data_IF_526423403874
#
_entry.id   IF_526423403874
#
_cell.length_a   1.000
_cell.length_b   1.000
_cell.length_c   1.000
_cell.angle_alpha   90.00
_cell.angle_beta   90.00
_cell.angle_gamma   90.00
#
_symmetry.space_group_name_H-M   'P 1'
#
loop_
_entity.id
_entity.type
_entity.pdbx_description
1 polymer ?
#
# COMPACT_ATOMS: atom_id res chain seq x y z
N UNK A 1 -1.62 -10.23 -1.10
CA UNK A 1 -0.83 -11.37 -2.41
C UNK A 1 -0.22 -10.40 -2.72
N UNK A 2 0.91 -9.67 -1.92
CA UNK A 2 2.55 -9.11 -2.65
C UNK A 2 3.37 -8.99 -2.00
N UNK A 3 3.66 -9.93 -1.29
CA UNK A 3 5.10 -10.05 -0.44
C UNK A 3 5.81 -11.12 -0.76
N UNK A 4 4.86 -12.33 -1.28
CA UNK A 4 5.65 -13.28 -1.88
C UNK A 4 6.13 -13.23 -3.05
N UNK A 5 5.73 -12.47 -4.66
CA UNK A 5 6.41 -12.09 -5.29
C UNK A 5 7.95 -11.19 -5.14
N UNK A 6 8.27 -11.03 -4.54
CA UNK A 6 9.40 -9.69 -3.86
C UNK A 6 10.23 -10.73 -3.60
N UNK A 7 9.94 -11.99 -2.28
CA UNK A 7 11.07 -12.89 -1.86
C UNK A 7 11.27 -13.77 -2.77
N UNK A 8 10.68 -14.04 -3.88
CA UNK A 8 11.08 -14.90 -4.93
C UNK A 8 11.49 -14.45 -6.22
N UNK A 9 11.17 -12.75 -6.10
CA UNK A 9 12.35 -12.05 -7.02
C UNK A 9 13.58 -11.67 -6.45
N UNK A 10 13.93 -11.28 -5.26
CA UNK A 10 15.36 -11.54 -4.59
C UNK A 10 15.77 -12.74 -5.07
N UNK A 11 15.73 -14.13 -4.82
CA UNK A 11 16.10 -15.46 -4.79
C UNK A 11 16.15 -15.39 -6.08
N UNK A 12 15.02 -15.45 -7.18
CA UNK A 12 15.56 -15.30 -8.52
C UNK A 12 16.93 -14.80 -9.29
N UNK A 13 16.86 -13.41 -9.07
CA UNK A 13 18.09 -12.86 -9.34
C UNK A 13 19.34 -13.11 -8.73
N UNK A 14 19.45 -13.50 -7.28
CA UNK A 14 20.47 -14.17 -6.72
C UNK A 14 21.29 -15.40 -7.00
N UNK A 15 20.57 -16.03 -7.29
CA UNK A 15 20.75 -17.36 -8.30
C UNK A 15 20.97 -17.55 -9.19
N UNK A 16 20.60 -16.38 -10.52
CA UNK A 16 20.72 -16.14 -11.69
C UNK A 16 22.04 -15.40 -11.69
N UNK A 17 22.68 -14.33 -11.14
CA UNK A 17 23.68 -13.70 -10.39
C UNK A 17 25.37 -15.24 -9.97
N UNK A 18 24.89 -15.81 -9.31
CA UNK A 18 25.57 -16.74 -9.08
C UNK A 18 25.76 -17.80 -10.02
N UNK A 19 24.72 -18.04 -10.88
CA UNK A 19 24.92 -19.17 -12.26
C UNK A 19 25.77 -18.28 -13.34
N UNK A 20 25.42 -17.07 -13.87
CA UNK A 20 26.63 -16.37 -14.55
C UNK A 20 27.87 -16.60 -13.75
N UNK A 21 28.22 -16.27 -12.58
CA UNK A 21 29.57 -16.48 -12.50
C UNK A 21 30.65 -17.76 -11.80
N UNK A 22 29.41 -18.69 -12.06
CA UNK A 22 29.52 -20.04 -11.85
C UNK A 22 30.10 -20.07 -13.38
N UNK A 23 29.17 -20.22 -14.80
CA UNK A 23 29.32 -20.23 -16.13
C UNK A 23 30.67 -19.69 -16.48
N UNK A 24 31.46 -18.21 -15.91
CA UNK A 24 32.33 -17.66 -15.91
C UNK A 24 33.59 -18.09 -15.30
N UNK A 25 33.17 -19.36 -14.62
CA UNK A 25 34.78 -19.75 -13.72
C UNK A 25 34.86 -21.36 -14.77
N UNK A 26 33.64 -21.73 -15.65
CA UNK A 26 33.90 -22.80 -16.15
C UNK A 26 34.89 -22.39 -17.68
N UNK A 27 33.90 -21.29 -17.93
CA UNK A 27 34.74 -20.59 -19.15
C UNK A 27 36.59 -20.55 -18.93
N UNK A 28 36.53 -20.11 -17.81
CA UNK A 28 38.20 -20.00 -17.79
C UNK A 28 39.06 -20.94 -17.08
N UNK A 29 38.61 -21.86 -16.64
CA UNK A 29 39.28 -22.93 -16.06
C UNK A 29 39.44 -24.20 -16.52
N UNK A 30 38.45 -24.32 -17.97
CA UNK A 30 38.11 -25.00 -18.41
C UNK A 30 39.47 -25.88 -19.35
N UNK A 31 40.57 -25.08 -19.43
CA UNK A 31 42.07 -25.49 -20.47
C UNK A 31 42.66 -25.89 -19.55
N UNK A 32 42.51 -25.88 -18.34
CA UNK A 32 43.94 -25.94 -17.17
C UNK A 32 43.38 -27.30 -16.78
N UNK A 33 41.95 -27.36 -16.10
CA UNK A 33 41.65 -28.81 -15.62
C UNK A 33 40.72 -29.55 -16.26
N UNK A 34 40.49 -29.67 -17.41
CA UNK A 34 39.55 -30.44 -18.22
C UNK A 34 38.22 -30.27 -17.79
N UNK A 35 37.47 -30.13 -18.43
CA UNK A 35 35.99 -29.76 -18.76
C UNK A 35 34.94 -30.79 -17.46
N UNK A 36 35.31 -31.79 -17.06
CA UNK A 36 34.40 -32.34 -16.27
C UNK A 36 35.06 -31.63 -14.92
N UNK A 37 36.07 -31.40 -14.72
CA UNK A 37 36.82 -30.43 -13.29
C UNK A 37 36.54 -29.19 -13.17
N UNK A 38 36.57 -28.22 -14.50
CA UNK A 38 36.02 -27.26 -14.48
C UNK A 38 34.77 -26.73 -14.46
N UNK A 39 33.79 -28.06 -14.76
CA UNK A 39 32.26 -28.05 -14.45
C UNK A 39 31.94 -28.55 -13.14
N UNK A 40 32.56 -29.54 -12.07
CA UNK A 40 32.79 -29.22 -10.86
C UNK A 40 32.35 -28.09 -10.15
N UNK A 41 33.97 -27.44 -10.51
CA UNK A 41 34.35 -26.46 -9.79
C UNK A 41 33.73 -25.15 -9.88
N UNK A 42 33.08 -25.09 -11.05
CA UNK A 42 32.38 -24.21 -11.34
C UNK A 42 30.64 -23.53 -10.74
N UNK A 43 30.35 -25.16 -10.43
CA UNK A 43 29.04 -25.57 -10.23
C UNK A 43 29.07 -25.58 -8.53
N UNK A 44 29.93 -25.81 -7.97
CA UNK A 44 30.41 -25.90 -6.68
C UNK A 44 30.60 -24.21 -5.97
N UNK A 45 31.26 -23.64 -6.78
CA UNK A 45 31.63 -22.05 -6.77
C UNK A 45 29.98 -21.46 -6.88
N UNK A 46 29.37 -21.63 -7.68
CA UNK A 46 27.73 -20.84 -8.02
C UNK A 46 26.80 -21.22 -6.81
N UNK A 47 27.09 -22.75 -6.52
CA UNK A 47 26.10 -22.87 -5.15
C UNK A 47 26.55 -22.26 -3.85
N UNK A 48 27.91 -22.51 -3.95
CA UNK A 48 28.63 -21.52 -2.90
C UNK A 48 27.84 -20.08 -2.73
N UNK A 49 28.39 -19.06 -3.32
CA UNK A 49 28.33 -18.12 -4.06
C UNK A 49 26.63 -17.24 -3.39
N UNK A 50 25.90 -18.55 -3.89
CA UNK A 50 24.55 -18.10 -4.33
C UNK A 50 24.08 -18.27 -2.93
N UNK A 51 24.30 -19.41 -2.15
CA UNK A 51 24.16 -19.26 -0.39
C UNK A 51 24.45 -18.19 0.22
N UNK A 52 26.00 -17.91 -0.03
CA UNK A 52 26.70 -16.40 0.39
C UNK A 52 25.83 -14.85 0.10
N UNK A 53 25.48 -15.19 -1.01
CA UNK A 53 24.51 -13.49 -1.36
C UNK A 53 23.45 -14.19 -0.76
N UNK A 54 22.77 -15.15 -1.03
CA UNK A 54 20.79 -15.13 -0.28
C UNK A 54 21.70 -14.93 1.10
N UNK A 55 22.43 -15.38 1.76
CA UNK A 55 22.93 -15.25 3.09
C UNK A 55 23.45 -13.77 3.61
N UNK A 56 23.62 -12.61 2.76
CA UNK A 56 24.13 -11.65 3.28
C UNK A 56 23.42 -10.49 2.54
N UNK A 57 22.68 -10.72 1.67
CA UNK A 57 21.68 -9.69 1.03
C UNK A 57 19.79 -10.17 0.91
N UNK A 58 19.45 -11.26 1.12
CA UNK A 58 18.00 -11.89 1.71
C UNK A 58 18.10 -12.37 2.82
N UNK A 59 19.34 -12.22 3.90
CA UNK A 59 19.05 -12.79 5.16
C UNK A 59 18.68 -11.30 6.21
N UNK A 60 18.40 -10.53 5.69
CA UNK A 60 17.40 -9.65 6.59
C UNK A 60 15.65 -9.99 6.40
N UNK A 61 15.65 -11.02 5.60
CA UNK A 61 14.20 -11.51 5.43
C UNK A 61 13.86 -12.98 5.34
N UNK A 62 14.15 -13.88 6.44
CA UNK A 62 14.06 -14.69 6.65
C UNK A 62 12.37 -14.87 7.60
N UNK A 63 11.82 -15.64 6.59
CA UNK A 63 10.24 -15.81 6.87
C UNK A 63 10.12 -16.77 8.35
N UNK A 64 11.47 -17.44 8.63
CA UNK A 64 11.76 -18.10 10.35
C UNK A 64 11.29 -17.43 11.30
N UNK A 65 11.51 -15.55 11.33
CA UNK A 65 11.80 -15.06 12.54
C UNK A 65 10.70 -14.44 13.06
N UNK A 66 9.80 -14.82 12.35
CA UNK A 66 8.24 -13.94 12.80
C UNK A 66 6.79 -14.78 12.47
N UNK A 67 7.25 -16.10 13.51
CA UNK A 67 5.64 -16.83 13.22
C UNK A 67 5.46 -17.03 14.56
N UNK A 68 5.53 -16.55 15.43
CA UNK A 68 4.63 -16.41 16.43
C UNK A 68 3.13 -17.14 16.18
N UNK A 69 3.05 -18.70 16.35
CA UNK A 69 1.89 -19.27 16.29
C UNK A 69 0.26 -18.87 16.49
N UNK A 70 -0.65 -19.03 16.31
CA UNK A 70 -2.13 -18.10 16.46
C UNK A 70 -1.67 -18.98 17.73
N UNK A 71 -1.11 -20.20 18.33
CA UNK A 71 -1.13 -21.13 19.34
C UNK A 71 -0.29 -20.48 20.52
N UNK A 72 0.38 -19.55 20.01
CA UNK A 72 1.30 -19.04 21.33
C UNK A 72 0.57 -17.74 21.92
N UNK A 73 -0.02 -17.05 20.60
CA UNK A 73 -0.97 -15.63 20.95
C UNK A 73 -2.22 -16.02 21.58
N UNK A 74 -3.15 -17.35 21.76
CA UNK A 74 -3.91 -18.16 22.18
C UNK A 74 -3.38 -18.49 24.09
N UNK A 75 -2.29 -19.02 23.84
CA UNK A 75 -1.61 -19.73 25.15
C UNK A 75 -1.77 -18.37 26.22
N UNK A 76 -0.84 -16.97 25.24
CA UNK A 76 -0.23 -15.69 26.37
C UNK A 76 -2.04 -15.11 26.60
N UNK A 77 -2.94 -15.29 25.46
CA UNK A 77 -4.02 -14.25 26.08
C UNK A 77 -5.14 -15.44 26.88
N UNK A 78 -4.89 -17.13 26.84
CA UNK A 78 -5.45 -17.78 28.08
C UNK A 78 -5.12 -17.33 29.61
N UNK A 79 -3.41 -17.13 29.37
CA UNK A 79 -2.84 -16.84 30.57
C UNK A 79 -2.94 -15.70 31.36
N UNK A 80 -3.17 -14.47 30.42
CA UNK A 80 -3.28 -13.54 31.01
C UNK A 80 -4.94 -12.88 30.93
N UNK A 81 -5.47 -13.27 30.40
CA UNK A 81 -6.96 -13.64 30.71
C UNK A 81 -8.14 -14.43 30.86
N UNK A 82 -7.45 -15.59 31.68
CA UNK A 82 -8.28 -16.55 32.05
C UNK A 82 -9.17 -17.24 31.29
N UNK A 83 -9.36 -16.30 30.02
CA UNK A 83 -10.83 -16.52 28.98
C UNK A 83 -10.63 -18.04 28.04
N UNK A 84 -11.04 -19.52 28.45
CA UNK A 84 -11.26 -19.96 27.78
C UNK A 84 -12.44 -20.54 26.86
N UNK A 85 -12.37 -20.01 25.69
CA UNK A 85 -13.70 -20.26 25.17
C UNK A 85 -13.77 -19.00 24.05
N UNK A 86 -12.93 -18.95 23.29
CA UNK A 86 -13.16 -17.56 21.65
C UNK A 86 -13.52 -18.81 20.80
N UNK A 87 -14.41 -18.93 20.56
CA UNK A 87 -14.31 -19.67 19.22
C UNK A 87 -14.98 -18.55 17.81
N UNK A 88 -14.35 -18.38 17.27
CA UNK A 88 -13.98 -17.79 16.26
C UNK A 88 -15.28 -17.74 15.39
N UNK A 89 -15.80 -17.20 14.63
CA UNK A 89 -16.85 -17.69 13.94
C UNK A 89 -16.50 -17.79 12.96
N UNK A 90 -16.62 -19.53 11.85
CA UNK A 90 -16.43 -20.24 10.92
C UNK A 90 -16.84 -19.37 9.65
N UNK A 91 -15.70 -19.14 9.39
CA UNK A 91 -15.33 -18.44 7.73
C UNK A 91 -15.61 -19.41 6.97
N UNK A 92 -17.10 -19.89 6.07
CA UNK A 92 -17.72 -20.75 5.29
C UNK A 92 -16.56 -20.44 4.15
N UNK A 93 -16.06 -21.31 3.65
CA UNK A 93 -15.04 -21.74 2.61
C UNK A 93 -15.95 -21.79 1.44
N UNK A 94 -16.38 -20.84 0.71
CA UNK A 94 -17.08 -21.22 -1.07
C UNK A 94 -15.67 -20.71 -1.94
N UNK A 95 -15.37 -22.18 -2.15
CA UNK A 95 -14.19 -21.99 -3.68
C UNK A 95 -15.19 -22.04 -4.58
N UNK A 96 -14.24 -21.41 -5.84
CA UNK A 96 -14.78 -20.59 -7.03
C UNK A 96 -14.83 -21.60 -8.40
N UNK A 97 -15.81 -20.87 -9.27
CA UNK A 97 -15.95 -20.79 -10.90
C UNK A 97 -17.80 -20.23 -11.68
N UNK A 98 -17.18 -19.83 -12.73
CA UNK A 98 -16.75 -18.70 -13.55
C UNK A 98 -17.74 -18.13 -14.48
N UNK A 99 -17.80 -17.04 -14.48
CA UNK A 99 -17.84 -16.30 -16.02
C UNK A 99 -19.18 -16.40 -16.33
N UNK A 100 -20.16 -15.05 -16.38
CA UNK A 100 -20.66 -14.55 -18.08
C UNK A 100 -20.96 -12.54 -17.41
N UNK A 101 -20.10 -12.34 -18.55
CA UNK A 101 -20.80 -10.84 -19.09
C UNK A 101 -21.66 -10.62 -20.22
N UNK A 102 -22.22 -10.06 -20.99
CA UNK A 102 -22.27 -8.45 -19.97
C UNK A 102 -23.50 -8.22 -20.51
N UNK A 103 -24.19 -6.75 -20.43
CA UNK A 103 -25.38 -6.01 -20.30
C UNK A 103 -26.22 -5.94 -20.06
N UNK A 104 -26.83 -4.86 -18.86
CA UNK A 104 -28.39 -3.65 -19.59
C UNK A 104 -27.74 -2.92 -18.11
N UNK A 105 -27.62 -1.53 -18.64
CA UNK A 105 -28.30 -0.28 -17.99
C UNK A 105 -29.74 -0.23 -17.68
N UNK A 106 -30.06 0.55 -16.47
CA UNK A 106 -31.21 1.08 -17.12
C UNK A 106 -30.51 2.63 -15.97
N UNK A 107 -30.80 3.49 -16.36
CA UNK A 107 -31.09 4.65 -16.24
C UNK A 107 -32.49 4.94 -16.47
N UNK A 108 -33.07 5.30 -14.97
CA UNK A 108 -34.22 5.79 -14.35
C UNK A 108 -34.36 5.76 -12.85
N UNK A 109 -34.40 7.33 -12.15
CA UNK A 109 -34.88 7.45 -11.36
C UNK A 109 -35.01 8.75 -10.94
N UNK A 110 -36.24 9.42 -11.69
CA UNK A 110 -36.71 10.58 -11.23
C UNK A 110 -37.16 10.84 -9.47
N UNK A 111 -36.43 11.93 -8.57
CA UNK A 111 -37.86 12.67 -8.22
C UNK A 111 -38.62 12.18 -7.61
N UNK A 112 -38.76 12.60 -6.04
CA UNK A 112 -39.10 13.30 -5.22
C UNK A 112 -38.58 13.83 -4.14
N UNK A 113 -38.63 15.71 -4.00
CA UNK A 113 -38.54 16.41 -2.69
C UNK A 113 -39.40 16.68 -1.80
N UNK A 114 -38.45 17.39 -0.88
CA UNK A 114 -39.14 18.18 0.14
C UNK A 114 -38.62 18.03 1.65
N UNK A 115 -37.43 19.24 1.51
CA UNK A 115 -37.72 20.90 1.79
C UNK A 115 -37.89 20.82 3.51
N UNK A 116 -37.39 21.77 3.62
CA UNK A 116 -37.38 22.42 5.29
C UNK A 116 -35.90 23.54 5.16
N UNK A 117 -35.90 24.69 5.00
CA UNK A 117 -34.80 25.47 4.79
C UNK A 117 -34.34 26.59 6.28
N UNK A 118 -33.63 27.73 6.57
CA UNK A 118 -32.61 28.13 5.34
C UNK A 118 -31.44 28.48 6.49
N UNK A 119 -29.60 29.19 6.04
CA UNK A 119 -29.34 30.41 6.55
C UNK A 119 -28.50 30.85 4.88
N UNK A 120 -28.53 31.79 4.16
CA UNK A 120 -28.55 32.57 3.27
C UNK A 120 -27.08 33.20 3.39
N UNK A 121 -26.37 33.17 2.55
CA UNK A 121 -25.29 34.14 2.30
C UNK A 121 -23.76 33.61 1.66
N UNK A 122 -23.16 33.74 0.96
CA UNK A 122 -22.99 34.90 -0.40
C UNK A 122 -22.44 33.66 -2.08
N UNK A 123 -22.50 34.51 -3.06
CA UNK A 123 -22.28 33.80 -4.23
C UNK A 123 -21.08 33.95 -4.41
N UNK A 124 -20.47 32.68 -5.25
CA UNK A 124 -19.84 33.27 -6.72
C UNK A 124 -19.68 31.99 -7.62
N UNK A 125 -20.43 31.94 -8.56
CA UNK A 125 -20.85 31.03 -9.90
C UNK A 125 -19.27 31.64 -10.86
N UNK A 126 -18.59 30.22 -10.99
CA UNK A 126 -17.96 30.29 -12.25
C UNK A 126 -17.43 28.84 -12.32
N UNK A 127 -17.45 27.72 -12.68
CA UNK A 127 -16.86 26.63 -13.60
C UNK A 127 -16.80 25.76 -12.36
N UNK A 128 -16.98 24.09 -12.51
CA UNK A 128 -16.91 22.98 -12.30
C UNK A 128 -16.45 22.91 -10.61
N UNK A 129 -17.59 21.91 -9.75
CA UNK A 129 -17.25 21.40 -8.64
C UNK A 129 -17.53 22.28 -7.36
N UNK A 130 -17.96 21.10 -6.28
CA UNK A 130 -18.61 21.90 -5.18
C UNK A 130 -17.02 22.37 -3.87
N UNK A 131 -16.85 23.34 -3.68
CA UNK A 131 -15.69 23.23 -2.41
C UNK A 131 -15.84 22.20 -0.96
N UNK A 132 -15.03 21.91 -1.06
CA UNK A 132 -15.43 20.61 0.09
C UNK A 132 -15.31 21.62 1.74
N UNK A 133 -16.04 20.72 3.12
CA UNK A 133 -15.80 21.36 3.95
C UNK A 133 -14.55 21.72 4.38
N UNK A 134 -13.63 22.76 4.20
CA UNK A 134 -12.65 22.66 5.03
C UNK A 134 -12.45 23.75 6.60
N UNK A 135 -11.31 23.69 7.20
CA UNK A 135 -11.36 23.73 8.60
C UNK A 135 -10.19 25.20 8.45
N UNK A 136 -10.48 26.47 9.30
CA UNK A 136 -9.46 27.22 9.88
C UNK A 136 -8.11 27.07 10.30
N UNK A 137 -8.40 25.57 10.93
CA UNK A 137 -7.23 25.31 11.69
C UNK A 137 -7.43 23.76 12.30
N UNK A 138 -6.45 22.95 12.24
CA UNK A 138 -6.09 21.50 12.79
C UNK A 138 -7.47 21.49 13.64
N UNK A 139 -8.59 20.46 13.70
CA UNK A 139 -9.13 20.21 14.78
C UNK A 139 -7.84 19.70 16.42
N UNK A 140 -7.81 20.08 17.86
CA UNK A 140 -7.30 19.80 18.63
C UNK A 140 -5.96 20.11 18.47
N UNK A 141 -5.70 21.24 17.45
CA UNK A 141 -4.25 21.51 17.09
C UNK A 141 -3.13 20.55 17.01
N UNK A 142 -3.82 19.57 16.44
CA UNK A 142 -2.94 18.66 15.72
C UNK A 142 -3.90 18.43 14.54
N UNK A 143 -3.00 18.17 13.36
CA UNK A 143 -3.04 17.90 11.67
C UNK A 143 -3.01 16.44 11.74
N UNK A 144 -3.47 15.33 10.62
CA UNK A 144 -3.10 14.17 10.59
C UNK A 144 -1.93 14.27 9.39
N UNK A 145 -1.01 12.87 9.32
CA UNK A 145 0.12 13.04 8.23
C UNK A 145 -0.72 12.79 7.28
N UNK A 146 -1.42 13.70 6.19
CA UNK A 146 -1.94 13.41 5.09
C UNK A 146 -0.73 12.56 4.18
N UNK A 147 0.55 12.95 4.15
CA UNK A 147 2.15 12.25 3.26
C UNK A 147 1.51 10.57 3.19
N UNK A 148 1.18 10.34 4.11
CA UNK A 148 0.64 8.84 4.22
C UNK A 148 -0.41 8.46 3.13
N UNK A 149 -0.94 9.49 2.68
CA UNK A 149 -1.84 8.72 1.66
C UNK A 149 -1.05 9.06 0.00
N UNK A 150 -0.97 7.83 -0.55
CA UNK A 150 -0.22 7.65 -1.76
C UNK A 150 -0.42 8.80 -3.09
N UNK A 151 0.22 9.84 -2.92
CA UNK A 151 0.55 11.18 -3.75
C UNK A 151 0.47 12.38 -3.62
N UNK A 152 0.34 12.11 -2.35
CA UNK A 152 0.27 13.53 -1.13
C UNK A 152 1.87 13.21 -0.62
N UNK A 153 2.34 14.21 -1.49
CA UNK A 153 3.88 14.75 -0.77
C UNK A 153 3.69 15.82 0.30
N UNK A 154 5.27 15.96 0.72
CA UNK A 154 5.07 17.37 1.53
C UNK A 154 4.67 18.43 0.78
N UNK A 155 4.74 18.39 -0.37
CA UNK A 155 4.52 20.26 -0.95
C UNK A 155 3.03 20.31 -1.16
N UNK A 156 2.39 18.83 -1.47
CA UNK A 156 1.21 18.75 -1.57
C UNK A 156 0.12 18.84 -0.18
N UNK A 157 0.92 18.03 0.69
CA UNK A 157 0.56 18.12 2.47
C UNK A 157 0.11 19.67 2.74
N UNK A 158 1.32 20.55 2.17
CA UNK A 158 1.38 21.60 2.92
C UNK A 158 -0.03 22.70 1.69
N UNK A 159 0.06 22.71 0.94
CA UNK A 159 -1.24 23.39 -0.33
C UNK A 159 -2.25 22.27 0.65
N UNK A 160 -2.59 21.46 0.48
CA UNK A 160 -3.70 20.71 1.29
C UNK A 160 -3.90 21.39 2.76
N UNK A 161 -3.03 22.00 3.66
CA UNK A 161 -3.08 22.67 4.87
C UNK A 161 -3.80 24.02 4.57
N UNK A 162 -2.77 24.63 3.57
CA UNK A 162 -3.44 26.22 2.97
C UNK A 162 -4.72 26.05 2.49
N UNK A 163 -5.65 24.88 2.21
CA UNK A 163 -6.90 24.80 1.32
C UNK A 163 -7.95 24.33 2.94
N UNK A 164 -7.20 24.33 4.05
CA UNK A 164 -7.98 24.27 5.36
C UNK A 164 -8.45 22.29 5.68
N UNK A 165 -7.66 21.38 4.85
CA UNK A 165 -8.06 20.20 4.80
C UNK A 165 -6.49 19.75 5.82
N UNK A 166 -6.32 19.37 6.54
CA UNK A 166 -5.87 18.43 7.99
C UNK A 166 -5.88 17.72 8.48
N UNK A 167 -7.04 17.21 8.19
CA UNK A 167 -7.58 15.14 8.54
C UNK A 167 -7.92 14.73 7.10
N UNK A 168 -7.59 12.79 7.56
CA UNK A 168 -8.67 11.96 7.05
C UNK A 168 -9.29 12.24 6.56
N UNK A 169 -10.31 11.98 7.55
CA UNK A 169 -11.94 12.45 7.70
C UNK A 169 -12.63 13.26 6.85
N UNK A 170 -11.92 14.46 6.82
CA UNK A 170 -12.31 15.84 6.06
C UNK A 170 -12.27 15.05 4.23
N UNK A 171 -11.06 14.27 3.86
CA UNK A 171 -10.63 13.65 2.66
C UNK A 171 -11.55 12.53 2.18
N UNK A 172 -11.58 11.59 3.51
CA UNK A 172 -12.66 10.28 3.52
C UNK A 172 -14.35 10.79 3.10
N UNK A 173 -14.39 12.28 3.52
CA UNK A 173 -16.08 12.54 3.50
C UNK A 173 -16.55 13.01 2.25
N UNK A 174 -15.52 13.36 1.13
CA UNK A 174 -15.50 14.09 -0.15
C UNK A 174 -16.21 13.18 -1.47
N UNK A 175 -17.36 13.66 -1.90
CA UNK A 175 -17.96 13.42 -3.13
C UNK A 175 -16.87 13.66 -3.74
N UNK A 176 -17.49 12.88 -5.51
CA UNK A 176 -16.58 13.47 -6.58
C UNK A 176 -16.79 15.04 -7.35
N UNK A 177 -17.55 15.52 -6.86
CA UNK A 177 -17.95 17.18 -6.99
C UNK A 177 -16.94 17.87 -5.94
N UNK A 178 -16.85 17.01 -5.36
CA UNK A 178 -15.92 17.85 -4.37
C UNK A 178 -14.28 17.31 -4.30
N UNK A 179 -13.96 15.94 -4.48
CA UNK A 179 -12.44 15.86 -5.35
C UNK A 179 -12.22 16.67 -6.62
N UNK A 180 -13.14 16.74 -7.95
CA UNK A 180 -12.92 17.66 -9.05
C UNK A 180 -12.70 19.11 -8.80
N UNK A 181 -13.47 19.60 -7.75
CA UNK A 181 -12.92 21.22 -7.10
C UNK A 181 -11.65 20.71 -6.55
N UNK A 182 -11.25 20.39 -5.63
CA UNK A 182 -9.88 20.26 -4.56
C UNK A 182 -8.65 19.55 -6.08
N UNK A 183 -8.90 18.93 -7.08
CA UNK A 183 -8.29 18.21 -8.25
C UNK A 183 -7.81 19.71 -8.86
N UNK A 184 -8.64 20.77 -9.25
CA UNK A 184 -8.54 21.90 -10.02
C UNK A 184 -7.77 23.18 -9.20
N UNK A 185 -8.28 22.80 -7.67
CA UNK A 185 -7.48 24.23 -6.92
C UNK A 185 -6.34 23.70 -6.31
N UNK A 186 -5.71 22.52 -6.16
CA UNK A 186 -3.93 22.10 -6.20
C UNK A 186 -3.35 22.63 -7.42
N UNK A 187 -2.74 23.86 -7.58
CA UNK A 187 -2.18 24.50 -8.04
C UNK A 187 -0.79 23.64 -8.46
N UNK A 188 -0.62 23.16 -9.85
CA UNK A 188 0.70 22.34 -10.74
C UNK A 188 0.27 20.88 -9.97
N UNK A 189 -0.50 20.48 -9.56
CA UNK A 189 -1.11 19.08 -9.57
C UNK A 189 -2.49 18.23 -9.52
N UNK A 190 -3.15 18.86 -10.67
CA UNK A 190 -4.46 18.79 -11.21
C UNK A 190 -4.27 17.23 -11.74
N UNK A 191 -5.36 16.46 -11.17
CA UNK A 191 -6.12 15.17 -11.35
C UNK A 191 -5.56 14.49 -10.47
N UNK A 192 -4.53 14.54 -9.01
CA UNK A 192 -4.52 13.48 -8.25
C UNK A 192 -5.06 13.08 -7.25
N UNK A 193 -5.49 13.65 -6.87
CA UNK A 193 -6.73 13.05 -5.84
C UNK A 193 -7.49 12.48 -6.24
N UNK A 194 -8.10 12.14 -7.60
CA UNK A 194 -8.67 11.34 -8.48
C UNK A 194 -7.84 10.01 -9.29
N UNK A 195 -6.83 10.37 -9.43
CA UNK A 195 -6.01 9.26 -10.16
C UNK A 195 -5.46 8.58 -9.64
N UNK A 196 -4.90 8.90 -7.97
CA UNK A 196 -3.85 8.27 -6.89
C UNK A 196 -5.56 7.81 -5.78
N UNK A 197 -6.56 8.17 -6.10
CA UNK A 197 -7.80 7.68 -5.35
C UNK A 197 -7.80 7.82 -3.54
N UNK A 198 -7.55 9.20 -3.43
CA UNK A 198 -7.23 9.49 -2.50
C UNK A 198 -8.18 9.70 -1.24
N UNK A 199 -9.46 9.56 -1.54
CA UNK A 199 -10.54 9.40 -0.91
C UNK A 199 -11.11 7.98 0.17
N UNK A 200 -10.61 7.04 -1.19
CA UNK A 200 -10.20 5.50 -0.78
C UNK A 200 -9.03 4.92 0.54
N UNK A 201 -8.03 5.83 -0.11
CA UNK A 201 -7.29 5.56 0.82
C UNK A 201 -7.30 6.31 2.50
N UNK A 202 -7.57 8.04 2.30
CA UNK A 202 -8.18 8.60 3.50
C UNK A 202 -9.72 7.86 4.78
N UNK A 203 -10.23 6.91 3.42
CA UNK A 203 -11.24 6.10 4.67
C UNK A 203 -10.86 5.21 5.32
N UNK A 204 -9.51 4.26 4.97
CA UNK A 204 -8.87 3.58 6.14
C UNK A 204 -8.21 3.90 7.03
N UNK A 205 -7.25 5.27 6.69
CA UNK A 205 -6.68 5.53 7.22
C UNK A 205 -7.08 6.66 8.57
N UNK A 206 -8.28 7.09 8.38
CA UNK A 206 -9.72 7.54 9.14
C UNK A 206 -9.92 6.50 10.09
N UNK A 207 -10.57 5.79 9.27
CA UNK A 207 -10.79 4.27 10.41
C UNK A 207 -9.62 3.85 11.12
N UNK A 208 -8.44 4.15 11.11
CA UNK A 208 -7.25 3.62 12.06
C UNK A 208 -6.33 2.73 11.53
N UNK A 209 -7.34 2.92 10.36
CA UNK A 209 -6.14 1.37 9.25
C UNK A 209 -5.20 1.56 8.62
N UNK A 210 -4.05 0.83 8.27
CA UNK A 210 -3.26 1.11 7.67
C UNK A 210 -3.27 0.68 5.94
N UNK A 211 -2.59 1.60 5.01
CA UNK A 211 -2.12 0.89 3.94
C UNK A 211 -0.81 0.79 3.80
N UNK A 212 -1.05 -0.38 2.76
CA UNK A 212 0.96 -1.01 2.05
C UNK A 212 1.88 0.43 1.84
N UNK A 213 1.31 1.64 1.58
CA UNK A 213 2.26 3.06 1.18
C UNK A 213 2.26 3.15 3.02
N UNK A 214 1.06 3.89 3.39
CA UNK A 214 1.46 4.88 5.04
C UNK A 214 2.23 3.59 5.80
N UNK A 215 2.34 2.04 5.60
CA UNK A 215 3.25 1.88 6.73
C UNK A 215 4.53 1.63 5.65
N UNK A 216 4.80 1.96 4.79
CA UNK A 216 5.84 2.59 4.33
C UNK A 216 6.62 3.80 4.51
N UNK A 217 5.71 5.17 4.13
CA UNK A 217 6.14 6.21 4.88
C UNK A 217 6.18 6.07 7.04
N UNK A 218 5.57 5.45 7.32
CA UNK A 218 5.96 5.00 9.12
C UNK A 218 7.49 4.54 9.10
N UNK A 219 7.92 3.84 8.40
CA UNK A 219 9.38 2.94 8.38
C UNK A 219 10.38 4.41 7.94
N UNK A 220 10.34 5.35 7.27
CA UNK A 220 10.84 6.16 7.16
C UNK A 220 11.88 6.09 6.27
N UNK A 221 11.41 5.65 4.80
CA UNK A 221 12.32 5.83 3.70
C UNK A 221 11.30 6.29 2.14
N UNK A 222 10.31 7.22 2.36
CA UNK A 222 9.50 8.16 1.33
C UNK A 222 10.12 9.28 1.40
N UNK A 223 10.19 10.07 2.16
CA UNK A 223 10.17 11.24 2.04
C UNK A 223 11.87 12.17 2.99
N UNK A 224 12.31 10.77 3.02
CA UNK A 224 14.00 11.70 4.27
C UNK A 224 14.70 11.18 3.25
N UNK A 225 15.00 12.26 2.44
CA UNK A 225 16.38 12.27 2.07
C UNK A 225 16.76 13.83 1.73
#
# INVERSE_FOLDING_TARGET
>A
MSDTSKLSTCQIISWGLALLSGVLVIWSTSGAVGFFAALLLGLAFAVFFGLVITGLVCTGYNAGDRGIEVRDVEATLRDMTGITGYKAPDVEEEAPAPAASPVASPAQSASVSVAAAPVEVEAEADAEGTKPAALAAPRDGAADDLKQIKGVGPKLEVLCHELGFYHFDQIAGWSAAEVAWVDQNLKGFKGRVSRDNWVEQAKILAAGGETEFSNRVAHGGVYEE
#
